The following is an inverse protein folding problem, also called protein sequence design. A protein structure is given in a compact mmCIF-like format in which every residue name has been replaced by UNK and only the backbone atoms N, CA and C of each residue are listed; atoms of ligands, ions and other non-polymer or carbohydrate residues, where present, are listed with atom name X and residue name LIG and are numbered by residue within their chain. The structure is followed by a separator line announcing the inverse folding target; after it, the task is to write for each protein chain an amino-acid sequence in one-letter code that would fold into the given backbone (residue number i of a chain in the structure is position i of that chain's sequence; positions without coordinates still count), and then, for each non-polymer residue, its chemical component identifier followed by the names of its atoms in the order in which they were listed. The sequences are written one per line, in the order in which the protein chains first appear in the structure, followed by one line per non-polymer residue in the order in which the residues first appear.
data_IF_660542834107
#
_entry.id   IF_660542834107
#
_cell.length_a   1.000
_cell.length_b   1.000
_cell.length_c   1.000
_cell.angle_alpha   90.00
_cell.angle_beta   90.00
_cell.angle_gamma   90.00
#
_symmetry.space_group_name_H-M   'P 1'
#
loop_
_entity.id
_entity.type
_entity.pdbx_description
1 polymer ?
#
# COMPACT_ATOMS: atom_id res chain seq x y z
N UNK A 1 -47.17 11.06 -5.50
CA UNK A 1 -45.85 10.89 -4.95
C UNK A 1 -45.07 11.32 -5.95
N UNK A 2 -44.72 12.90 -5.58
CA UNK A 2 -43.72 13.39 -7.09
C UNK A 2 -42.36 12.48 -7.44
N UNK A 3 -42.61 11.87 -6.28
CA UNK A 3 -40.87 11.73 -6.51
C UNK A 3 -40.45 10.09 -6.37
N UNK A 4 -41.63 9.02 -7.20
CA UNK A 4 -41.60 7.75 -6.47
C UNK A 4 -40.46 7.49 -7.52
N UNK A 5 -40.55 8.07 -9.30
CA UNK A 5 -39.39 7.25 -9.95
C UNK A 5 -37.82 7.67 -9.83
N UNK A 6 -37.66 8.34 -8.98
CA UNK A 6 -36.14 8.90 -8.06
C UNK A 6 -35.82 7.70 -7.61
N UNK A 7 -36.61 7.84 -6.62
CA UNK A 7 -36.65 6.78 -5.35
C UNK A 7 -36.29 5.43 -5.44
N UNK A 8 -36.95 4.66 -6.79
CA UNK A 8 -36.87 3.41 -7.52
C UNK A 8 -35.55 3.78 -8.31
N UNK A 9 -35.03 4.68 -8.77
CA UNK A 9 -33.88 4.51 -9.50
C UNK A 9 -32.47 4.76 -8.28
N UNK A 10 -32.44 5.29 -7.60
CA UNK A 10 -31.89 5.25 -6.52
C UNK A 10 -31.50 4.06 -5.75
N UNK A 11 -33.13 3.17 -5.29
CA UNK A 11 -32.52 1.78 -4.50
C UNK A 11 -31.89 1.26 -5.56
N UNK A 12 -32.04 1.36 -6.86
CA UNK A 12 -31.90 0.10 -8.35
C UNK A 12 -30.05 0.13 -8.12
N UNK A 13 -29.90 1.67 -7.65
CA UNK A 13 -28.34 1.83 -7.97
C UNK A 13 -27.56 1.59 -6.90
N UNK A 14 -28.27 1.49 -5.72
CA UNK A 14 -27.74 1.07 -4.18
C UNK A 14 -27.80 -0.33 -4.06
N UNK A 15 -29.01 -1.12 -4.32
CA UNK A 15 -29.10 -2.53 -4.40
C UNK A 15 -28.10 -3.01 -5.29
N UNK A 16 -27.56 -2.73 -6.77
CA UNK A 16 -26.90 -3.02 -7.87
C UNK A 16 -25.22 -3.00 -7.24
N UNK A 17 -25.35 -1.72 -6.75
CA UNK A 17 -23.99 -1.63 -6.71
C UNK A 17 -23.49 -1.99 -5.30
N UNK A 18 -23.92 -2.23 -4.46
CA UNK A 18 -23.68 -3.28 -3.32
C UNK A 18 -24.11 -4.54 -3.25
N UNK A 19 -24.89 -5.20 -4.40
CA UNK A 19 -24.40 -6.74 -5.10
C UNK A 19 -23.30 -7.07 -5.49
N UNK A 20 -22.58 -5.84 -6.27
CA UNK A 20 -21.78 -5.82 -6.92
C UNK A 20 -20.58 -6.22 -5.87
N UNK A 21 -20.30 -4.67 -5.06
CA UNK A 21 -19.45 -5.13 -3.78
C UNK A 21 -19.28 -6.42 -2.99
N UNK A 22 -20.95 -6.93 -2.60
CA UNK A 22 -20.37 -8.39 -1.72
C UNK A 22 -20.04 -9.45 -2.21
N UNK A 23 -20.54 -9.58 -3.96
CA UNK A 23 -20.03 -10.57 -4.78
C UNK A 23 -18.69 -10.26 -4.95
N UNK A 24 -17.61 -9.23 -5.07
CA UNK A 24 -16.56 -9.22 -4.94
C UNK A 24 -15.64 -9.26 -3.82
N UNK A 25 -16.06 -9.32 -2.66
CA UNK A 25 -15.67 -9.28 -1.66
C UNK A 25 -15.41 -10.54 -1.16
N UNK A 26 -16.64 -11.26 -1.54
CA UNK A 26 -16.57 -12.88 -0.84
C UNK A 26 -15.50 -13.75 -2.11
N UNK A 27 -15.35 -13.11 -3.20
CA UNK A 27 -14.04 -13.41 -4.48
C UNK A 27 -12.54 -12.57 -4.00
N UNK A 28 -12.62 -12.17 -3.54
CA UNK A 28 -10.93 -11.42 -2.76
C UNK A 28 -10.78 -12.21 -1.53
N UNK A 29 -12.04 -12.47 -0.54
CA UNK A 29 -11.28 -13.76 0.37
C UNK A 29 -11.16 -15.20 0.11
N UNK A 30 -11.62 -15.42 -1.53
CA UNK A 30 -11.39 -16.75 -1.74
C UNK A 30 -10.00 -16.99 -2.55
N UNK A 31 -9.90 -15.91 -3.20
CA UNK A 31 -8.69 -15.80 -4.47
C UNK A 31 -7.60 -14.90 -3.50
N UNK A 32 -7.32 -14.30 -1.80
CA UNK A 32 -6.05 -13.80 -1.36
C UNK A 32 -5.02 -14.93 -1.66
N UNK A 33 -4.05 -14.25 -1.36
CA UNK A 33 -2.67 -14.98 -1.31
C UNK A 33 -2.47 -15.59 -0.31
N UNK A 34 -2.27 -16.80 0.12
CA UNK A 34 -2.58 -18.15 1.23
C UNK A 34 -1.13 -17.46 1.87
N UNK A 35 -1.45 -17.71 3.42
CA UNK A 35 -0.40 -17.82 4.46
C UNK A 35 -0.28 -19.12 4.94
N UNK A 36 1.21 -19.75 4.28
CA UNK A 36 1.57 -21.44 4.15
C UNK A 36 1.93 -21.56 5.92
N UNK A 37 1.45 -22.62 6.25
CA UNK A 37 1.68 -23.48 7.50
C UNK A 37 3.33 -23.02 8.17
N UNK A 38 3.98 -23.70 6.84
CA UNK A 38 5.54 -23.93 6.91
C UNK A 38 6.03 -23.53 5.46
N UNK A 39 7.64 -22.52 5.35
CA UNK A 39 8.23 -22.36 4.64
C UNK A 39 8.93 -23.02 5.08
N UNK A 40 9.71 -24.32 3.67
CA UNK A 40 10.72 -24.98 3.87
C UNK A 40 11.61 -24.93 2.74
N UNK A 41 12.71 -25.42 2.90
CA UNK A 41 14.03 -25.82 1.53
C UNK A 41 13.28 -27.07 0.97
N UNK A 42 14.03 -27.15 0.33
CA UNK A 42 13.72 -28.68 -1.12
C UNK A 42 14.49 -29.78 -0.02
N UNK A 43 15.23 -29.71 0.40
CA UNK A 43 16.07 -30.63 1.08
C UNK A 43 15.29 -30.62 2.62
N UNK A 44 14.45 -29.69 3.02
CA UNK A 44 12.94 -29.87 4.40
C UNK A 44 13.64 -29.26 5.40
N UNK A 45 14.48 -28.09 5.40
CA UNK A 45 14.84 -27.37 6.05
C UNK A 45 13.79 -26.31 6.40
N UNK A 46 13.37 -26.16 7.92
CA UNK A 46 12.50 -25.20 8.16
C UNK A 46 12.83 -23.70 8.11
N UNK A 47 12.26 -22.47 7.63
CA UNK A 47 12.84 -21.46 7.67
C UNK A 47 11.99 -21.20 8.66
N UNK A 48 10.84 -20.38 8.22
CA UNK A 48 9.56 -19.78 9.37
C UNK A 48 8.64 -20.46 8.81
N UNK A 49 7.63 -20.27 9.94
CA UNK A 49 5.77 -20.18 9.97
C UNK A 49 5.24 -19.25 9.34
N UNK A 50 4.09 -20.01 9.18
CA UNK A 50 2.73 -19.14 9.15
C UNK A 50 2.42 -18.12 10.33
N UNK A 51 3.03 -18.29 11.84
CA UNK A 51 2.85 -17.59 12.75
C UNK A 51 3.55 -16.33 12.50
N UNK A 52 5.37 -16.79 12.00
CA UNK A 52 6.28 -16.11 12.02
C UNK A 52 5.85 -15.30 11.01
N UNK A 53 5.00 -15.12 9.92
CA UNK A 53 4.53 -13.91 9.12
C UNK A 53 3.15 -13.60 9.97
N UNK A 54 2.80 -13.97 10.62
CA UNK A 54 1.50 -13.24 11.11
C UNK A 54 2.32 -12.31 12.25
N UNK A 55 2.84 -12.95 13.18
CA UNK A 55 4.05 -11.96 13.97
C UNK A 55 4.92 -10.71 13.91
N UNK A 56 4.91 -11.14 12.75
CA UNK A 56 5.75 -10.12 11.57
C UNK A 56 5.43 -8.80 11.06
N UNK A 57 3.84 -9.15 10.62
CA UNK A 57 3.14 -8.37 10.59
C UNK A 57 2.49 -7.82 11.50
N UNK A 58 2.57 -7.87 12.53
CA UNK A 58 2.03 -7.08 13.73
C UNK A 58 3.45 -6.34 14.12
N UNK A 59 4.54 -7.19 14.05
CA UNK A 59 5.81 -6.27 14.81
C UNK A 59 5.52 -5.30 13.49
N UNK A 60 5.71 -4.89 12.43
CA UNK A 60 4.91 -4.44 11.31
C UNK A 60 4.37 -3.01 11.92
N UNK A 61 3.22 -3.84 12.20
CA UNK A 61 2.15 -2.89 12.42
C UNK A 61 2.44 -1.61 13.49
N UNK A 62 3.44 -2.22 14.82
CA UNK A 62 3.87 -1.63 15.82
C UNK A 62 4.37 -0.57 15.77
N UNK A 63 5.39 -0.81 14.80
CA UNK A 63 6.48 0.70 14.67
C UNK A 63 5.86 1.48 13.54
N UNK A 64 4.40 1.26 13.11
CA UNK A 64 3.88 2.70 12.28
C UNK A 64 3.06 2.12 10.81
N UNK A 65 3.54 0.91 10.87
CA UNK A 65 3.25 0.18 9.17
C UNK A 65 3.27 0.43 8.04
N UNK A 66 1.81 0.82 7.77
CA UNK A 66 1.92 2.31 6.50
C UNK A 66 2.43 3.59 6.74
N UNK A 67 2.59 3.58 7.92
CA UNK A 67 3.23 5.33 8.19
C UNK A 67 4.77 5.51 7.79
N UNK A 68 5.64 4.04 7.67
CA UNK A 68 7.10 3.48 7.80
C UNK A 68 6.97 2.97 6.30
N UNK A 69 7.54 3.49 4.62
CA UNK A 69 6.95 3.26 3.47
C UNK A 69 5.51 2.24 3.27
N UNK A 70 5.77 1.27 1.98
CA UNK A 70 4.97 0.98 1.96
C UNK A 70 4.50 -0.73 2.17
N UNK A 71 3.85 -1.48 1.91
CA UNK A 71 3.53 -2.42 1.39
C UNK A 71 2.53 -2.89 0.81
N UNK A 72 2.64 -3.58 -0.56
CA UNK A 72 1.68 -3.35 -2.43
C UNK A 72 1.08 -2.27 -2.46
N UNK A 73 1.88 -1.05 -2.55
CA UNK A 73 1.89 0.58 -2.61
C UNK A 73 0.70 1.02 -1.76
N UNK A 74 0.36 0.65 -1.00
CA UNK A 74 -0.11 1.20 0.15
C UNK A 74 0.58 1.92 0.95
N UNK A 75 0.58 3.42 1.60
CA UNK A 75 1.51 3.45 2.64
C UNK A 75 1.84 5.30 2.28
N UNK A 76 3.07 5.25 3.00
CA UNK A 76 4.10 6.51 3.12
C UNK A 76 4.92 5.96 2.20
N UNK A 77 5.78 7.59 1.15
CA UNK A 77 6.15 7.43 0.39
C UNK A 77 8.03 8.09 0.53
N UNK A 78 8.24 8.35 1.94
CA UNK A 78 9.95 8.41 1.83
C UNK A 78 10.28 7.45 2.13
N UNK A 79 9.90 6.27 2.78
CA UNK A 79 10.71 4.98 2.94
C UNK A 79 10.22 4.28 1.58
N UNK A 80 11.16 3.45 1.02
CA UNK A 80 10.73 2.71 -0.21
C UNK A 80 9.26 1.40 -0.10
N UNK A 81 8.80 0.96 -1.30
CA UNK A 81 7.96 -0.13 -0.94
C UNK A 81 8.44 -1.62 -0.09
N UNK A 82 8.50 -2.26 0.92
CA UNK A 82 9.14 -3.10 1.42
C UNK A 82 8.84 -4.59 0.52
N UNK A 83 7.24 -4.64 -0.03
CA UNK A 83 7.42 -6.25 -1.01
C UNK A 83 8.46 -5.52 -1.90
N UNK A 84 8.25 -4.22 -2.70
CA UNK A 84 8.93 -4.22 -3.90
C UNK A 84 10.56 -4.24 -3.35
N UNK A 85 11.20 -3.54 -3.05
CA UNK A 85 12.57 -3.50 -2.15
C UNK A 85 13.24 -5.37 -2.18
N UNK A 86 12.20 -5.29 -1.38
CA UNK A 86 12.74 -7.23 -1.06
C UNK A 86 12.49 -7.83 -2.45
N UNK A 87 11.63 -7.75 -2.74
CA UNK A 87 11.88 -8.52 -4.35
C UNK A 87 13.23 -8.68 -5.02
N UNK A 88 13.40 -7.20 -5.29
CA UNK A 88 14.19 -6.98 -6.49
C UNK A 88 15.30 -7.43 -5.29
N UNK A 89 15.85 -6.93 -4.01
CA UNK A 89 17.29 -7.65 -3.74
C UNK A 89 17.19 -9.07 -3.89
N UNK A 90 16.08 -9.98 -3.63
CA UNK A 90 15.94 -11.20 -4.02
C UNK A 90 16.18 -11.91 -5.09
N UNK A 91 15.91 -11.31 -5.89
CA UNK A 91 15.92 -10.97 -7.03
C UNK A 91 17.32 -11.25 -7.65
N UNK A 92 18.13 -9.99 -7.44
CA UNK A 92 19.64 -9.68 -7.84
C UNK A 92 20.54 -10.53 -7.18
N UNK A 93 20.07 -11.05 -6.18
CA UNK A 93 21.02 -12.20 -4.87
C UNK A 93 20.90 -12.86 -6.37
N UNK A 94 20.07 -13.85 -6.18
CA UNK A 94 19.96 -15.57 -7.32
C UNK A 94 20.74 -14.47 -8.38
N UNK A 95 20.65 -13.81 -9.49
CA UNK A 95 21.07 -13.76 -10.40
C UNK A 95 22.56 -13.50 -10.17
N UNK A 96 22.77 -12.71 -9.27
CA UNK A 96 24.49 -12.80 -9.48
C UNK A 96 24.94 -14.08 -8.76
N UNK A 97 24.19 -14.79 -7.94
CA UNK A 97 25.15 -15.87 -7.51
C UNK A 97 25.00 -16.94 -8.70
N UNK A 98 23.87 -16.61 -9.36
CA UNK A 98 24.16 -17.62 -10.82
C UNK A 98 25.19 -17.35 -11.65
N UNK A 99 25.39 -15.95 -11.82
CA UNK A 99 26.26 -15.51 -12.95
C UNK A 99 27.80 -15.17 -12.59
N UNK A 100 28.38 -15.22 -11.03
CA UNK A 100 29.40 -15.47 -10.13
C UNK A 100 29.42 -17.59 -10.90
N UNK A 101 28.60 -18.21 -10.85
CA UNK A 101 28.61 -19.55 -10.48
C UNK A 101 29.45 -20.06 -11.78
N UNK A 102 28.23 -19.42 -13.08
CA UNK A 102 28.20 -20.34 -14.35
C UNK A 102 29.31 -19.26 -15.41
N UNK A 103 29.85 -17.86 -15.19
CA UNK A 103 30.49 -17.39 -15.58
C UNK A 103 31.57 -16.34 -14.89
N UNK A 104 31.73 -16.59 -13.92
CA UNK A 104 32.84 -15.67 -12.71
C UNK A 104 32.63 -14.23 -12.75
N UNK A 105 31.64 -13.86 -13.23
CA UNK A 105 31.63 -12.08 -13.62
C UNK A 105 30.09 -11.98 -12.72
N UNK A 106 29.75 -10.74 -12.07
CA UNK A 106 28.88 -10.41 -11.71
C UNK A 106 27.99 -9.85 -13.04
N UNK A 107 26.23 -10.24 -12.83
CA UNK A 107 25.08 -10.49 -13.39
C UNK A 107 25.07 -8.72 -14.52
N UNK A 108 25.67 -7.79 -13.81
CA UNK A 108 25.60 -6.46 -14.75
C UNK A 108 26.67 -6.72 -15.52
N UNK A 109 27.79 -7.06 -15.85
CA UNK A 109 28.69 -7.24 -16.28
C UNK A 109 28.81 -8.36 -17.18
N UNK A 110 27.69 -9.15 -17.82
CA UNK A 110 27.41 -10.52 -18.38
C UNK A 110 26.99 -9.35 -20.02
N UNK A 111 27.28 -10.03 -20.92
CA UNK A 111 26.48 -9.48 -22.55
C UNK A 111 25.15 -9.93 -22.41
N UNK A 112 24.20 -8.94 -22.69
CA UNK A 112 22.75 -9.14 -23.67
C UNK A 112 21.89 -10.57 -23.17
N UNK A 113 22.77 -11.57 -24.12
CA UNK A 113 22.32 -12.84 -24.19
C UNK A 113 22.45 -13.54 -22.87
N UNK A 114 23.49 -13.75 -22.40
CA UNK A 114 23.61 -14.49 -20.83
C UNK A 114 22.95 -14.06 -19.88
N UNK A 115 22.03 -12.68 -19.96
CA UNK A 115 21.34 -11.70 -19.03
C UNK A 115 20.39 -12.25 -19.00
N UNK A 116 19.73 -12.17 -20.04
CA UNK A 116 18.45 -12.75 -21.04
C UNK A 116 18.44 -14.16 -20.78
N UNK A 117 19.10 -15.18 -20.86
CA UNK A 117 19.20 -16.72 -20.13
C UNK A 117 19.11 -16.48 -18.73
N UNK A 118 19.95 -15.87 -17.52
CA UNK A 118 19.82 -15.97 -16.02
C UNK A 118 18.28 -15.23 -15.98
N UNK A 119 18.22 -14.64 -16.42
CA UNK A 119 16.68 -13.71 -16.56
C UNK A 119 15.40 -14.55 -16.86
N UNK A 120 15.55 -15.34 -17.77
CA UNK A 120 14.17 -16.57 -17.99
C UNK A 120 14.37 -17.45 -16.84
N UNK A 121 16.07 -18.23 -16.32
CA UNK A 121 15.63 -18.90 -15.42
C UNK A 121 15.33 -18.31 -13.94
N UNK A 122 15.65 -17.30 -13.79
CA UNK A 122 14.76 -16.54 -12.86
C UNK A 122 13.27 -16.13 -12.08
N UNK A 123 13.12 -16.20 -13.50
CA UNK A 123 11.79 -15.86 -13.69
C UNK A 123 10.92 -17.66 -13.52
N UNK A 124 11.32 -17.90 -13.65
CA UNK A 124 10.94 -19.98 -13.63
C UNK A 124 10.88 -20.19 -12.54
N UNK A 125 11.87 -19.69 -11.91
CA UNK A 125 11.79 -20.14 -10.01
C UNK A 125 11.28 -19.03 -9.18
N UNK A 126 10.92 -17.96 -9.52
CA UNK A 126 10.16 -16.93 -8.62
C UNK A 126 8.62 -16.89 -9.02
N UNK A 127 8.85 -17.67 -10.24
CA UNK A 127 7.44 -17.39 -10.70
C UNK A 127 6.28 -18.03 -10.41
N UNK A 128 7.09 -19.60 -10.21
CA UNK A 128 5.95 -20.91 -10.20
C UNK A 128 5.58 -20.87 -9.37
N UNK A 129 4.57 -21.21 -8.59
CA UNK A 129 4.06 -21.55 -7.14
C UNK A 129 4.10 -22.95 -6.80
N UNK A 130 4.54 -22.77 -6.10
CA UNK A 130 5.62 -23.85 -5.03
C UNK A 130 4.79 -24.18 -3.88
N UNK A 131 3.55 -23.57 -3.66
CA UNK A 131 2.11 -24.18 -2.58
C UNK A 131 2.11 -25.31 -2.86
N UNK A 132 1.74 -25.77 -1.64
CA UNK A 132 0.73 -27.29 -1.62
C UNK A 132 -0.43 -26.98 -0.61
N UNK A 133 -1.97 -26.69 -1.44
CA UNK A 133 -2.66 -27.07 -0.39
C UNK A 133 -3.04 -27.73 0.43
N UNK A 134 -2.97 -28.94 0.09
CA UNK A 134 -2.88 -29.80 1.14
C UNK A 134 -2.30 -29.98 2.29
N UNK A 135 -0.96 -29.81 2.15
CA UNK A 135 -0.12 -29.75 3.47
C UNK A 135 0.38 -28.20 3.59
N UNK A 136 -0.45 -27.24 3.38
CA UNK A 136 -0.35 -25.81 3.32
C UNK A 136 1.54 -25.51 3.62
N UNK A 137 2.27 -26.38 2.66
CA UNK A 137 3.65 -25.80 2.89
C UNK A 137 4.07 -24.92 1.53
N UNK A 138 4.67 -24.27 1.61
CA UNK A 138 5.48 -23.76 0.83
C UNK A 138 7.25 -24.23 0.29
N UNK A 139 7.32 -24.49 -0.44
CA UNK A 139 8.83 -25.21 -0.54
C UNK A 139 9.72 -23.76 -1.53
N UNK A 140 10.59 -23.81 -1.28
CA UNK A 140 11.85 -22.64 -1.75
C UNK A 140 13.19 -23.70 -1.63
N UNK A 141 13.59 -23.23 -3.17
CA UNK A 141 14.78 -24.14 -3.60
C UNK A 141 16.26 -23.67 -2.66
N UNK A 142 17.18 -24.07 -2.08
CA UNK A 142 18.14 -23.82 -1.12
C UNK A 142 19.25 -22.29 -1.75
N UNK A 143 18.97 -22.25 -2.92
CA UNK A 143 19.36 -20.45 -3.20
C UNK A 143 18.35 -19.64 -3.00
N UNK A 144 17.44 -20.14 -3.23
CA UNK A 144 15.95 -18.92 -2.63
C UNK A 144 16.36 -18.57 -0.92
N UNK A 145 16.50 -19.44 -0.55
CA UNK A 145 16.75 -20.01 0.88
C UNK A 145 17.96 -18.73 1.75
N UNK A 146 19.15 -18.86 0.94
CA UNK A 146 20.00 -17.99 0.66
C UNK A 146 19.59 -16.49 0.54
N UNK A 147 19.39 -16.45 -0.70
CA UNK A 147 18.70 -15.40 -0.83
C UNK A 147 17.54 -14.46 0.14
N UNK A 148 16.68 -15.16 0.87
CA UNK A 148 15.79 -14.95 1.75
C UNK A 148 16.95 -14.32 3.20
N UNK A 149 17.67 -15.16 3.60
CA UNK A 149 18.58 -14.53 4.34
C UNK A 149 19.54 -13.46 4.28
N UNK A 150 20.09 -13.30 2.98
CA UNK A 150 20.78 -12.23 2.67
C UNK A 150 19.40 -10.63 2.48
N UNK A 151 18.80 -10.95 2.27
CA UNK A 151 17.36 -9.94 2.09
C UNK A 151 17.21 -9.64 3.47
N UNK A 152 17.22 -10.77 4.80
CA UNK A 152 16.36 -10.44 5.91
C UNK A 152 17.54 -9.73 6.70
N UNK A 153 19.11 -10.14 6.59
CA UNK A 153 20.32 -9.46 6.65
C UNK A 153 20.22 -7.83 6.49
N UNK A 154 20.06 -7.38 5.48
CA UNK A 154 20.29 -6.50 5.03
C UNK A 154 18.76 -5.09 5.85
N UNK A 155 17.23 -5.82 6.09
CA UNK A 155 16.83 -5.11 7.09
C UNK A 155 17.02 -5.70 8.24
N UNK A 156 17.47 -6.60 8.59
CA UNK A 156 18.11 -6.45 10.11
C UNK A 156 18.65 -5.19 10.24
N UNK A 157 19.94 -4.74 9.17
CA UNK A 157 20.99 -3.91 9.14
C UNK A 157 19.95 -2.38 9.69
N UNK A 158 19.19 -2.24 8.66
CA UNK A 158 18.58 -1.15 8.20
C UNK A 158 17.39 -0.66 9.58
N UNK A 159 16.85 -1.48 9.80
CA UNK A 159 15.96 -1.60 11.20
C UNK A 159 16.38 -1.61 12.56
N UNK A 160 17.22 -1.79 12.86
CA UNK A 160 18.23 -2.10 14.06
C UNK A 160 19.38 -1.11 14.34
N UNK A 161 20.12 -0.78 14.01
CA UNK A 161 21.27 -0.01 14.85
C UNK A 161 22.35 -0.29 13.84
N UNK A 162 22.52 -1.23 12.74
CA UNK A 162 23.98 -1.56 12.13
C UNK A 162 24.88 0.55 11.66
N UNK A 163 25.50 0.83 12.47
CA UNK A 163 26.43 2.46 11.59
C UNK A 163 26.46 2.40 9.97
N UNK A 164 26.84 1.61 9.45
CA UNK A 164 26.99 1.73 8.03
C UNK A 164 25.56 1.95 7.55
N UNK A 165 24.32 1.61 7.80
CA UNK A 165 22.72 1.98 7.24
C UNK A 165 22.64 3.36 8.14
N UNK A 166 23.37 4.30 8.75
CA UNK A 166 22.67 5.55 9.50
C UNK A 166 22.13 6.19 7.92
N UNK A 167 23.23 6.36 7.23
CA UNK A 167 22.62 7.86 6.34
C UNK A 167 21.40 7.03 5.55
N UNK A 168 21.31 5.71 4.96
CA UNK A 168 19.71 5.06 4.46
C UNK A 168 18.86 5.54 5.00
N UNK A 169 18.95 4.76 6.69
CA UNK A 169 18.10 5.09 7.74
C UNK A 169 17.54 6.68 7.58
N UNK A 170 18.38 7.82 8.09
CA UNK A 170 18.81 9.27 7.53
C UNK A 170 17.50 9.18 6.52
N UNK A 171 18.09 8.78 5.04
CA UNK A 171 16.91 9.26 4.39
C UNK A 171 15.73 8.23 3.91
N UNK A 172 15.28 7.37 4.80
CA UNK A 172 14.40 7.21 5.19
C UNK A 172 13.45 7.58 5.98
N UNK A 173 13.92 8.38 6.69
CA UNK A 173 13.10 9.02 8.04
C UNK A 173 12.99 8.00 9.49
N UNK A 174 13.61 6.81 9.29
CA UNK A 174 13.59 5.82 10.32
C UNK A 174 14.61 5.93 11.51
N UNK A 175 13.79 5.68 12.37
CA UNK A 175 14.53 6.19 13.58
C UNK A 175 15.27 4.77 14.10
N UNK A 176 16.31 5.26 14.70
CA UNK A 176 18.01 3.82 15.04
C UNK A 176 16.74 3.28 16.03
N UNK A 177 17.09 1.72 15.77
CA UNK A 177 16.64 1.08 16.84
C UNK A 177 14.92 0.90 16.68
N UNK A 178 14.26 1.04 15.45
CA UNK A 178 13.37 1.32 15.63
C UNK A 178 12.44 -0.61 15.71
N UNK A 179 13.17 -1.33 15.24
CA UNK A 179 13.02 -2.97 16.16
C UNK A 179 14.27 -2.96 16.87
N UNK A 180 13.78 -3.38 18.25
CA UNK A 180 15.15 -3.40 19.27
C UNK A 180 15.03 -5.02 19.79
N UNK A 181 14.63 -5.68 19.01
CA UNK A 181 14.43 -7.17 19.78
C UNK A 181 14.52 -7.69 18.46
N UNK A 182 15.84 -8.83 18.16
CA UNK A 182 16.13 -9.47 17.22
C UNK A 182 15.47 -10.74 16.87
N UNK A 183 14.49 -11.31 17.47
CA UNK A 183 13.59 -12.44 17.18
C UNK A 183 12.49 -11.35 16.49
N UNK A 184 11.41 -9.97 17.11
CA UNK A 184 10.97 -9.51 16.10
C UNK A 184 11.32 -9.45 14.85
N UNK A 185 12.65 -8.49 15.09
CA UNK A 185 13.09 -8.42 13.48
C UNK A 185 12.68 -9.47 12.18
N UNK A 186 13.70 -11.17 12.91
CA UNK A 186 13.63 -12.29 12.16
C UNK A 186 11.71 -12.68 12.03
N UNK A 187 10.79 -12.21 12.76
CA UNK A 187 9.24 -12.28 12.31
C UNK A 187 8.86 -11.46 10.94
N UNK A 188 9.36 -9.99 11.05
CA UNK A 188 9.34 -8.79 10.44
C UNK A 188 9.69 -9.56 8.85
N UNK A 189 11.29 -9.76 8.66
CA UNK A 189 11.76 -10.40 7.81
C UNK A 189 10.53 -11.62 6.73
N UNK A 190 10.10 -12.03 8.00
CA UNK A 190 9.12 -13.31 7.43
C UNK A 190 7.96 -12.95 6.60
N UNK A 191 7.47 -11.46 7.42
CA UNK A 191 6.40 -10.85 6.50
C UNK A 191 6.34 -10.21 5.56
N UNK A 192 8.15 -9.21 5.62
CA UNK A 192 8.15 -9.13 3.83
C UNK A 192 8.41 -10.11 2.72
N UNK A 193 8.67 -11.25 3.48
CA UNK A 193 9.16 -12.08 2.59
C UNK A 193 7.62 -12.29 1.89
N UNK A 194 7.24 -13.07 3.12
CA UNK A 194 5.60 -12.89 2.14
C UNK A 194 4.79 -12.31 1.54
N UNK A 195 4.98 -11.08 1.49
CA UNK A 195 4.67 -9.45 0.78
C UNK A 195 5.44 -9.74 -0.52
N UNK A 196 6.46 -10.12 -0.45
CA UNK A 196 7.18 -10.23 -1.58
C UNK A 196 6.58 -11.53 -3.11
N UNK A 197 7.10 -12.44 -2.37
CA UNK A 197 6.29 -13.68 -2.60
C UNK A 197 5.50 -14.05 -3.24
N UNK A 198 3.90 -13.42 -2.64
CA UNK A 198 3.06 -12.65 -3.21
C UNK A 198 2.56 -12.05 -4.55
N UNK A 199 3.81 -11.41 -4.65
CA UNK A 199 3.75 -9.99 -5.52
C UNK A 199 4.41 -10.94 -7.06
N UNK A 200 4.99 -11.68 -6.92
CA UNK A 200 6.03 -12.61 -7.72
C UNK A 200 5.53 -14.02 -8.04
N UNK A 201 4.55 -14.63 -7.17
CA UNK A 201 4.46 -16.40 -7.20
C UNK A 201 2.98 -16.17 -8.58
N UNK A 202 3.12 -16.56 -9.61
CA UNK A 202 1.92 -16.92 -10.09
C UNK A 202 0.10 -17.76 -9.20
N UNK A 203 -1.02 -17.20 -9.64
CA UNK A 203 -1.86 -17.75 -9.23
C UNK A 203 -1.78 -19.29 -9.83
N UNK A 204 -2.19 -20.10 -9.06
CA UNK A 204 -2.80 -22.00 -9.72
C UNK A 204 -3.39 -21.65 -10.65
N UNK A 205 -2.76 -22.33 -11.96
CA UNK A 205 -3.32 -22.20 -13.05
C UNK A 205 -3.72 -20.84 -13.89
N UNK A 206 -2.52 -19.59 -13.74
CA UNK A 206 -2.46 -18.49 -13.99
C UNK A 206 -1.30 -18.15 -14.61
N UNK A 207 -1.51 -16.81 -14.92
CA UNK A 207 0.14 -16.24 -15.96
C UNK A 207 0.05 -15.17 -14.75
N UNK A 208 -0.70 -14.58 -14.31
CA UNK A 208 -0.60 -13.21 -13.14
C UNK A 208 0.00 -13.78 -11.71
N UNK A 209 0.41 -12.97 -11.29
CA UNK A 209 0.87 -13.02 -9.82
C UNK A 209 -0.48 -12.82 -8.70
N UNK A 210 -0.36 -13.27 -7.66
CA UNK A 210 -1.36 -12.52 -6.45
C UNK A 210 -1.72 -11.09 -6.30
N UNK A 211 -0.70 -10.28 -7.05
CA UNK A 211 -1.14 -9.07 -6.44
C UNK A 211 -1.29 -8.02 -8.51
N UNK A 212 -1.49 -9.25 -9.66
CA UNK A 212 -2.01 -8.81 -10.92
C UNK A 212 -0.63 -8.12 -11.47
N UNK A 213 0.72 -9.20 -10.97
CA UNK A 213 2.05 -8.59 -11.53
C UNK A 213 2.72 -7.71 -10.59
N UNK A 214 2.12 -6.76 -10.05
CA UNK A 214 2.74 -5.68 -9.13
C UNK A 214 3.68 -6.43 -8.54
N UNK A 215 4.74 -5.68 -8.47
CA UNK A 215 5.34 -4.11 -8.67
C UNK A 215 5.74 -4.20 -9.43
N UNK A 216 6.16 -3.56 -10.78
CA UNK A 216 6.79 -3.63 -11.87
C UNK A 216 8.16 -3.87 -11.92
N UNK A 217 8.48 -5.18 -12.42
CA UNK A 217 9.97 -5.16 -12.65
C UNK A 217 10.73 -6.42 -13.59
N UNK A 218 11.13 -5.29 -14.42
CA UNK A 218 11.65 -6.41 -15.63
C UNK A 218 12.27 -7.64 -15.66
N UNK A 219 12.91 -7.75 -14.06
CA UNK A 219 14.10 -9.02 -13.70
C UNK A 219 13.12 -9.79 -13.65
N UNK A 220 12.23 -10.02 -12.74
CA UNK A 220 10.90 -11.35 -12.18
C UNK A 220 9.68 -10.67 -13.18
N UNK A 221 9.83 -10.13 -14.58
CA UNK A 221 8.81 -10.77 -15.42
C UNK A 221 7.12 -9.70 -15.03
N UNK A 222 7.38 -9.21 -14.07
CA UNK A 222 6.11 -8.18 -13.32
C UNK A 222 5.74 -7.25 -14.20
N UNK A 223 5.34 -7.37 -15.23
CA UNK A 223 4.22 -6.62 -16.59
C UNK A 223 2.85 -6.41 -16.27
N UNK A 224 2.60 -5.02 -16.94
CA UNK A 224 0.75 -5.24 -17.23
C UNK A 224 0.24 -6.67 -17.71
N UNK A 225 -0.70 -7.07 -17.09
CA UNK A 225 -1.25 -7.95 -18.39
C UNK A 225 -2.19 -7.56 -19.27
N UNK A 226 -2.42 -7.99 -20.35
CA UNK A 226 -3.15 -7.57 -21.68
C UNK A 226 -4.53 -7.24 -21.42
N UNK A 227 -5.45 -8.03 -20.50
CA UNK A 227 -6.19 -8.01 -19.47
C UNK A 227 -6.59 -6.53 -19.03
N UNK A 228 -5.63 -5.91 -18.14
CA UNK A 228 -5.22 -4.40 -17.86
C UNK A 228 -5.47 -3.57 -18.02
N UNK A 229 -4.49 -3.58 -19.70
CA UNK A 229 -4.44 -2.61 -20.83
C UNK A 229 -5.83 -2.09 -21.21
N UNK A 230 -6.43 -3.66 -21.98
CA UNK A 230 -8.29 -3.65 -22.05
C UNK A 230 -9.07 -2.66 -20.97
N UNK A 231 -9.00 -2.78 -20.09
CA UNK A 231 -9.98 -2.24 -18.76
C UNK A 231 -9.04 -0.68 -19.08
N UNK A 232 -8.13 -0.75 -18.57
CA UNK A 232 -7.65 1.02 -19.04
C UNK A 232 -8.24 1.36 -19.85
N UNK A 233 -8.40 1.20 -20.96
CA UNK A 233 -8.70 1.85 -22.16
C UNK A 233 -10.67 1.97 -21.83
N UNK A 234 -10.97 1.04 -21.84
CA UNK A 234 -12.52 0.53 -21.56
C UNK A 234 -12.97 1.80 -20.60
N UNK A 235 -12.18 1.95 -19.42
CA UNK A 235 -12.96 3.20 -18.72
C UNK A 235 -12.74 4.29 -19.08
N UNK A 236 -12.13 4.45 -19.88
CA UNK A 236 -11.96 5.83 -20.34
C UNK A 236 -12.76 6.10 -21.54
N UNK A 237 -13.10 5.18 -22.06
CA UNK A 237 -14.36 5.48 -22.97
C UNK A 237 -15.43 5.28 -22.05
N UNK A 238 -15.91 4.70 -21.21
CA UNK A 238 -17.27 4.62 -20.12
C UNK A 238 -17.17 6.19 -19.81
N UNK A 239 -16.19 6.57 -18.95
CA UNK A 239 -16.27 7.87 -18.33
C UNK A 239 -16.41 9.34 -19.36
N UNK A 240 -15.90 9.12 -20.71
CA UNK A 240 -16.46 9.92 -21.87
C UNK A 240 -17.65 10.17 -22.21
N UNK A 241 -18.28 8.45 -22.65
CA UNK A 241 -19.65 8.25 -22.49
C UNK A 241 -20.82 9.38 -21.31
N UNK A 242 -20.54 8.66 -20.58
CA UNK A 242 -21.01 9.14 -19.16
C UNK A 242 -21.28 10.59 -19.25
N UNK A 243 -19.92 11.29 -19.18
CA UNK A 243 -19.70 12.96 -19.28
C UNK A 243 -21.32 13.58 -20.22
N UNK A 244 -21.11 13.11 -21.59
CA UNK A 244 -21.71 12.74 -22.85
C UNK A 244 -23.08 13.09 -22.51
N UNK A 245 -23.22 11.61 -21.99
CA UNK A 245 -25.26 11.62 -21.20
C UNK A 245 -25.56 12.15 -20.43
N UNK A 246 -24.58 12.89 -19.53
CA UNK A 246 -24.92 14.22 -18.29
C UNK A 246 -25.43 15.18 -19.03
N UNK A 247 -24.36 15.76 -19.65
CA UNK A 247 -24.11 17.19 -20.52
C UNK A 247 -25.46 17.21 -21.75
N UNK A 248 -25.72 16.11 -22.06
CA UNK A 248 -27.47 16.31 -22.75
C UNK A 248 -28.37 16.23 -22.08
N UNK A 249 -28.31 15.37 -21.23
CA UNK A 249 -29.56 15.41 -19.76
C UNK A 249 -29.41 16.72 -19.58
N UNK A 250 -28.77 17.38 -18.57
CA UNK A 250 -28.74 18.69 -18.15
C UNK A 250 -29.33 19.47 -19.47
N UNK A 251 -28.32 19.52 -20.44
CA UNK A 251 -28.98 20.72 -21.98
C UNK A 251 -30.14 20.60 -21.96
N UNK A 252 -30.94 19.49 -21.57
CA UNK A 252 -32.39 19.02 -22.61
C UNK A 252 -33.40 19.26 -21.33
N UNK A 253 -33.27 19.53 -19.79
CA UNK A 253 -33.92 19.20 -18.86
C UNK A 253 -33.69 20.93 -18.09
N UNK A 254 -33.32 21.96 -18.81
CA UNK A 254 -33.27 23.30 -18.31
C UNK A 254 -34.34 24.18 -17.66
N UNK A 255 -35.66 23.58 -17.44
CA UNK A 255 -36.30 24.14 -17.04
C UNK A 255 -36.57 24.50 -15.36
N UNK A 256 -34.87 23.55 -15.15
CA UNK A 256 -35.74 24.06 -13.41
C UNK A 256 -34.68 25.21 -12.51
N UNK A 257 -34.56 26.13 -13.56
CA UNK A 257 -34.07 27.30 -12.84
C UNK A 257 -34.61 28.29 -11.49
N UNK A 258 -34.79 28.55 -10.99
CA UNK A 258 -35.38 29.10 -9.73
C UNK A 258 -36.06 30.00 -10.38
N UNK A 259 -36.95 30.78 -10.12
CA UNK A 259 -37.74 31.90 -10.77
C UNK A 259 -37.15 32.51 -9.90
N UNK A 260 -36.62 33.79 -10.57
CA UNK A 260 -35.64 35.03 -9.62
C UNK A 260 -36.76 35.53 -8.72
N UNK A 261 -38.32 35.81 -9.31
CA UNK A 261 -39.52 36.21 -8.71
C UNK A 261 -39.72 35.72 -7.11
N UNK A 262 -39.21 34.13 -6.74
CA UNK A 262 -39.13 33.62 -5.99
C UNK A 262 -37.98 33.60 -4.94
N UNK A 263 -37.11 34.16 -5.45
CA UNK A 263 -36.16 34.22 -4.48
C UNK A 263 -36.86 35.42 -3.32
N UNK A 264 -36.75 35.26 -2.08
CA UNK A 264 -36.96 36.33 -1.10
C UNK A 264 -36.14 37.29 -1.11
N UNK A 265 -36.93 38.88 -0.43
CA UNK A 265 -35.84 40.18 -1.01
C UNK A 265 -35.22 40.22 0.22
N UNK A 266 -35.47 39.67 1.25
CA UNK A 266 -34.86 39.58 2.32
C UNK A 266 -33.96 38.19 3.26
N UNK A 267 -33.11 37.94 3.55
CA UNK A 267 -32.86 36.85 3.86
C UNK A 267 -33.51 36.36 4.96
N UNK A 268 -34.33 34.70 4.59
CA UNK A 268 -35.08 34.37 5.48
C UNK A 268 -34.24 34.13 7.16
N UNK A 269 -33.19 33.59 7.04
CA UNK A 269 -32.80 33.25 8.43
C UNK A 269 -31.94 34.06 9.33
N UNK A 270 -32.72 35.69 9.19
CA UNK A 270 -31.98 36.66 9.60
C UNK A 270 -32.72 37.28 10.68
N UNK A 271 -34.69 36.72 10.94
CA UNK A 271 -35.08 36.42 11.71
C UNK A 271 -35.72 35.23 12.73
N UNK A 272 -34.38 34.41 12.38
CA UNK A 272 -34.17 33.32 13.46
C UNK A 272 -33.12 33.71 14.36
N UNK A 273 -34.12 33.50 15.72
CA UNK A 273 -33.02 33.64 17.20
C UNK A 273 -32.42 32.33 17.59
N UNK A 274 -31.13 32.28 17.37
CA UNK A 274 -30.20 31.21 17.72
C UNK A 274 -30.88 30.55 18.75
N UNK A 275 -31.33 29.03 18.66
CA UNK A 275 -31.10 28.24 19.60
C UNK A 275 -30.44 27.67 20.82
N UNK A 276 -30.48 27.69 21.90
CA UNK A 276 -29.78 27.20 22.63
C UNK A 276 -28.36 25.95 22.32
N UNK A 277 -28.86 24.91 21.50
CA UNK A 277 -28.31 24.18 20.60
C UNK A 277 -27.55 24.41 19.70
N UNK A 278 -27.96 25.66 18.50
CA UNK A 278 -27.35 26.49 17.53
C UNK A 278 -26.00 27.63 18.14
N UNK A 279 -26.49 27.97 19.54
CA UNK A 279 -25.50 28.48 20.21
C UNK A 279 -24.47 27.82 20.61
N UNK A 280 -24.99 26.64 20.81
CA UNK A 280 -23.63 25.74 21.51
C UNK A 280 -22.68 24.74 20.58
N UNK A 281 -23.13 25.00 19.23
CA UNK A 281 -22.33 24.40 17.82
C UNK A 281 -21.16 25.39 17.69
N UNK A 282 -20.81 26.68 18.34
CA UNK A 282 -19.50 27.31 18.10
C UNK A 282 -18.16 27.10 18.62
N UNK A 283 -18.52 25.58 19.97
CA UNK A 283 -17.32 25.26 20.43
C UNK A 283 -17.16 23.49 19.80
N UNK A 284 -18.07 23.48 18.91
CA UNK A 284 -17.22 22.67 17.85
C UNK A 284 -16.58 23.36 16.79
N UNK A 285 -16.63 24.31 15.87
CA UNK A 285 -16.15 25.25 15.32
C UNK A 285 -14.91 25.52 16.33
N UNK A 286 -14.58 25.97 17.33
CA UNK A 286 -13.49 26.30 17.89
C UNK A 286 -12.55 24.97 17.77
N UNK A 287 -12.89 23.74 17.78
CA UNK A 287 -12.32 22.58 18.42
C UNK A 287 -11.70 22.11 16.97
N UNK A 288 -12.90 22.33 15.70
CA UNK A 288 -11.97 21.72 14.11
C UNK A 288 -10.96 22.89 14.12
N UNK A 289 -11.26 24.62 14.45
CA UNK A 289 -9.99 25.34 13.92
C UNK A 289 -8.79 24.87 14.57
N UNK A 290 -9.08 24.12 15.81
CA UNK A 290 -7.65 23.92 17.06
C UNK A 290 -7.08 22.72 15.92
N UNK A 291 -8.35 22.05 16.07
CA UNK A 291 -7.37 20.42 14.73
C UNK A 291 -6.91 20.62 13.36
N UNK A 292 -7.36 21.84 12.79
CA UNK A 292 -6.95 22.08 11.92
C UNK A 292 -5.35 22.93 12.07
N UNK A 293 -5.51 23.64 12.90
CA UNK A 293 -4.12 24.67 13.20
C UNK A 293 -2.77 23.40 13.88
N UNK A 294 -3.21 22.22 14.45
CA UNK A 294 -2.82 20.45 14.64
C UNK A 294 -2.15 20.47 13.25
N UNK A 295 -3.02 19.64 12.23
CA UNK A 295 -3.06 18.74 11.65
C UNK A 295 -1.86 19.78 10.55
N UNK A 296 -1.90 21.22 10.33
CA UNK A 296 -1.21 21.56 9.82
C UNK A 296 0.53 21.81 10.45
N UNK A 297 0.48 21.91 12.02
CA UNK A 297 1.76 21.98 12.47
C UNK A 297 2.39 20.21 12.48
N UNK A 298 1.66 19.10 12.29
CA UNK A 298 2.55 18.03 11.99
C UNK A 298 2.16 18.10 10.48
N UNK A 299 1.95 18.28 9.62
CA UNK A 299 1.90 18.10 8.29
C UNK A 299 3.79 19.24 7.77
N UNK A 300 3.70 20.28 8.56
CA UNK A 300 5.03 21.33 8.37
C UNK A 300 5.97 19.85 8.80
N UNK A 301 6.13 19.16 10.10
CA UNK A 301 7.08 18.68 10.86
C UNK A 301 7.51 17.06 9.84
N UNK A 302 6.11 16.47 9.51
CA UNK A 302 6.16 15.50 8.51
C UNK A 302 6.94 15.86 7.47
N UNK A 303 7.01 16.88 6.37
CA UNK A 303 7.51 17.35 5.67
C UNK A 303 9.00 17.37 5.60
N UNK A 304 9.82 17.97 6.44
CA UNK A 304 10.40 18.32 6.97
C UNK A 304 11.60 17.49 7.51
N UNK A 305 11.08 15.72 7.90
CA UNK A 305 11.88 14.77 7.38
C UNK A 305 11.85 13.93 6.19
N UNK A 306 11.49 14.29 5.08
CA UNK A 306 11.78 14.23 3.52
C UNK A 306 12.91 14.85 3.49
N UNK A 307 13.52 15.91 4.15
CA UNK A 307 14.41 16.77 3.57
C UNK A 307 15.85 16.46 4.67
N UNK A 308 15.61 16.60 5.90
CA UNK A 308 16.55 16.69 7.06
C UNK A 308 16.71 15.12 6.83
N UNK A 309 15.67 14.29 7.31
CA UNK A 309 15.52 12.94 7.83
C UNK A 309 14.98 12.96 8.91
N UNK A 310 16.10 12.97 10.32
CA UNK A 310 15.40 12.74 11.27
C UNK A 310 15.37 14.04 12.31
N UNK A 311 15.52 15.28 11.62
CA UNK A 311 15.84 16.53 12.59
C UNK A 311 14.62 17.53 11.75
N UNK A 312 14.23 18.88 12.72
CA UNK A 312 14.02 19.87 12.44
C UNK A 312 14.96 21.12 12.98
N UNK A 313 15.38 21.72 11.59
CA UNK A 313 16.74 22.87 11.92
C UNK A 313 17.35 22.44 12.56
N UNK A 314 17.83 21.12 12.81
CA UNK A 314 18.97 20.28 13.62
C UNK A 314 18.84 20.11 15.06
N UNK A 315 17.12 20.19 15.25
CA UNK A 315 16.68 19.58 16.46
C UNK A 315 16.56 18.01 16.39
N UNK A 316 17.14 17.23 17.05
CA UNK A 316 16.73 15.68 16.80
C UNK A 316 14.69 15.29 17.08
N UNK A 317 14.11 15.99 16.22
CA UNK A 317 12.98 15.79 16.94
C UNK A 317 12.42 14.25 16.82
N UNK A 318 13.26 13.34 15.78
CA UNK A 318 12.94 12.32 15.44
C UNK A 318 12.79 11.40 16.89
N UNK A 319 13.78 11.32 18.09
CA UNK A 319 13.83 10.75 19.47
C UNK A 319 12.66 10.52 19.92
N UNK A 320 11.96 11.74 20.09
CA UNK A 320 10.11 11.92 20.51
C UNK A 320 8.52 11.51 19.70
N UNK A 321 8.81 12.57 18.46
CA UNK A 321 8.08 12.65 17.25
C UNK A 321 8.47 12.44 16.13
N UNK A 322 8.94 10.71 15.70
CA UNK A 322 9.13 10.37 14.32
C UNK A 322 8.34 10.83 13.53
N UNK A 323 8.96 9.97 12.23
CA UNK A 323 7.98 10.42 11.02
C UNK A 323 6.91 9.49 11.08
N UNK A 324 6.48 8.32 11.26
CA UNK A 324 5.44 8.15 11.64
C UNK A 324 4.16 8.35 12.38
N UNK A 325 5.15 8.65 13.58
CA UNK A 325 3.48 9.65 14.33
C UNK A 325 3.52 11.18 13.79
N UNK A 326 4.02 11.42 12.97
CA UNK A 326 3.80 13.00 12.91
C UNK A 326 2.97 12.93 11.67
N UNK A 327 3.25 11.99 10.67
CA UNK A 327 2.30 11.47 9.71
C UNK A 327 0.90 10.78 10.56
N UNK A 328 1.32 9.64 11.27
CA UNK A 328 0.06 9.37 11.68
C UNK A 328 -1.05 10.69 12.05
N UNK A 329 -0.83 11.56 12.74
CA UNK A 329 -1.56 12.60 13.70
C UNK A 329 -2.15 13.24 12.50
N UNK A 330 -0.80 13.98 11.26
CA UNK A 330 -1.37 14.87 10.19
C UNK A 330 -2.60 14.37 9.35
N UNK A 331 -2.85 12.93 9.32
CA UNK A 331 -3.35 12.11 8.47
C UNK A 331 -4.65 12.13 9.61
N UNK A 332 -4.64 11.35 10.53
CA UNK A 332 -5.78 11.06 11.44
C UNK A 332 -6.89 12.37 12.01
N UNK A 333 -5.78 13.44 12.35
CA UNK A 333 -6.37 14.85 12.28
C UNK A 333 -7.45 15.33 11.32
N UNK A 334 -6.70 15.61 10.20
CA UNK A 334 -7.85 15.21 9.15
C UNK A 334 -9.01 15.07 8.69
N UNK A 335 -8.75 13.16 9.16
CA UNK A 335 -10.23 12.88 9.45
C UNK A 335 -11.21 13.78 10.27
N UNK A 336 -10.54 13.58 11.59
CA UNK A 336 -11.02 14.15 12.83
C UNK A 336 -11.53 15.49 12.42
N UNK A 337 -11.06 16.44 11.61
CA UNK A 337 -11.57 17.97 11.85
C UNK A 337 -12.54 18.31 11.15
N UNK A 338 -12.63 17.38 9.70
CA UNK A 338 -13.18 16.99 8.60
C UNK A 338 -14.79 16.71 9.02
N UNK A 339 -15.01 15.79 9.64
CA UNK A 339 -15.99 15.00 10.74
C UNK A 339 -16.45 15.42 11.61
N UNK A 340 -15.81 15.92 12.48
CA UNK A 340 -16.38 16.78 13.53
C UNK A 340 -16.86 18.27 12.86
N UNK A 341 -16.76 18.53 11.79
CA UNK A 341 -17.40 20.01 10.74
C UNK A 341 -18.88 19.39 10.65
N UNK A 342 -18.73 18.42 9.91
CA UNK A 342 -20.40 17.54 9.26
C UNK A 342 -21.25 17.59 11.07
#
# INVERSE_FOLDING_TARGET
MQYRKLWIGFAAVIIVSFSVLGYFGVEIYREAPPVPERVITDDGVLLFTGQNIKDGQNVWQSMGGQQVGTIWGHGAYIAPDWSADWLHREAEFIVNQWAVRDFERPFDELDNERQAMLQARLQRELRENRYNPNTKTLTVSPLRAEAIAAAGAHYTSLFMNDPELSDLRKAYAIPENAIRDPERMEWMNSFFFWASWAAVTNRPNDTKTYTNNWPPDDLVGNRPTGWLLLWTGFSVIVLIAGIGVLATYYASHRDDDVNPTEIPDRDPLLGLKATPSMKATLKYFWIVTALILAQIGFGVITVHYGVEGDGLYGIPLAEWLPYSITRTWHVQLAIFWIATSW
#
